data_IF_396478306358
#
_entry.id   IF_396478306358
#
_cell.length_a   1.000
_cell.length_b   1.000
_cell.length_c   1.000
_cell.angle_alpha   90.00
_cell.angle_beta   90.00
_cell.angle_gamma   90.00
#
_symmetry.space_group_name_H-M   'P 1'
#
loop_
_entity.id
_entity.type
_entity.pdbx_description
1 polymer ?
#
# COMPACT_ATOMS: atom_id res chain seq x y z
N UNK A 1 -33.59 32.40 2.78
CA UNK A 1 -31.82 32.74 3.43
C UNK A 1 -30.85 31.70 3.76
N UNK A 2 -31.38 31.48 5.08
CA UNK A 2 -30.11 30.25 5.83
C UNK A 2 -30.68 29.45 5.52
N UNK A 3 -32.18 28.61 4.97
CA UNK A 3 -32.26 27.59 4.21
C UNK A 3 -31.73 26.95 2.76
N UNK A 4 -31.59 27.91 2.19
CA UNK A 4 -30.82 28.14 1.13
C UNK A 4 -29.30 28.05 0.76
N UNK A 5 -29.05 28.70 2.08
CA UNK A 5 -27.40 28.85 2.36
C UNK A 5 -27.12 27.21 2.72
N UNK A 6 -28.08 26.60 3.58
CA UNK A 6 -27.69 25.28 4.35
C UNK A 6 -28.00 24.09 3.18
N UNK A 7 -28.52 24.32 1.99
CA UNK A 7 -28.88 24.10 0.86
C UNK A 7 -28.11 23.99 0.01
N UNK A 8 -26.80 24.42 -0.51
CA UNK A 8 -25.97 24.97 -1.23
C UNK A 8 -24.72 24.63 -0.41
N UNK A 9 -24.74 24.87 0.67
CA UNK A 9 -23.36 24.19 1.23
C UNK A 9 -23.63 22.71 1.81
N UNK A 10 -25.00 21.75 1.64
CA UNK A 10 -24.60 20.51 2.04
C UNK A 10 -24.87 19.65 0.63
N UNK A 11 -24.77 19.97 -0.54
CA UNK A 11 -23.89 19.98 -1.98
C UNK A 11 -23.05 19.81 -2.31
N UNK A 12 -22.13 21.05 -1.77
CA UNK A 12 -20.66 21.61 -2.44
C UNK A 12 -20.28 20.49 -1.17
N UNK A 13 -20.49 20.26 0.25
CA UNK A 13 -20.25 19.22 1.11
C UNK A 13 -20.19 18.02 0.27
N UNK A 14 -20.30 17.75 -1.06
CA UNK A 14 -20.68 16.34 -1.46
C UNK A 14 -19.32 15.06 -0.94
N UNK A 15 -19.41 14.03 -1.16
CA UNK A 15 -18.83 13.15 -0.84
C UNK A 15 -17.63 13.27 -1.82
N UNK A 16 -18.06 13.75 -3.21
CA UNK A 16 -17.77 13.69 -4.19
C UNK A 16 -16.37 14.92 -3.74
N UNK A 17 -16.82 15.78 -3.79
CA UNK A 17 -15.91 17.38 -2.97
C UNK A 17 -14.83 16.57 -1.91
N UNK A 18 -15.58 16.21 -1.32
CA UNK A 18 -14.52 15.69 0.26
C UNK A 18 -13.02 15.07 -0.26
N UNK A 19 -13.72 13.67 -1.37
CA UNK A 19 -12.47 13.62 -2.05
C UNK A 19 -11.53 14.06 -3.00
N UNK A 20 -11.99 15.36 -3.50
CA UNK A 20 -11.01 16.11 -4.69
C UNK A 20 -10.49 17.16 -3.74
N UNK A 21 -11.09 17.67 -2.31
CA UNK A 21 -10.42 18.69 -1.69
C UNK A 21 -8.95 18.00 -1.16
N UNK A 22 -9.59 16.94 0.02
CA UNK A 22 -8.41 15.93 0.26
C UNK A 22 -7.34 15.59 -0.58
N UNK A 23 -7.39 15.45 -1.91
CA UNK A 23 -6.50 15.28 -3.02
C UNK A 23 -5.57 16.77 -3.19
N UNK A 24 -6.27 17.80 -3.61
CA UNK A 24 -5.93 18.80 -3.57
C UNK A 24 -5.18 19.30 -2.91
N UNK A 25 -5.64 19.54 -1.38
CA UNK A 25 -4.79 19.99 -0.23
C UNK A 25 -3.65 19.28 -0.34
N UNK A 26 -3.67 17.79 -0.40
CA UNK A 26 -2.66 16.58 -0.31
C UNK A 26 -1.98 16.88 -1.21
N UNK A 27 -2.44 17.20 -2.46
CA UNK A 27 -0.58 17.39 -3.22
C UNK A 27 -0.29 18.40 -3.62
N UNK A 28 -1.49 19.95 -2.49
CA UNK A 28 -0.05 20.77 -2.22
C UNK A 28 1.08 20.81 -1.38
N UNK A 29 0.41 20.10 -0.02
CA UNK A 29 1.01 19.27 1.42
C UNK A 29 2.72 18.45 1.03
N UNK A 30 2.24 17.72 0.03
CA UNK A 30 2.81 17.04 -0.94
C UNK A 30 4.10 17.84 -1.33
N UNK A 31 3.70 18.51 -2.30
CA UNK A 31 4.77 19.31 -3.40
C UNK A 31 5.74 19.85 -2.32
N UNK A 32 5.39 19.95 -1.10
CA UNK A 32 6.54 20.79 -0.02
C UNK A 32 7.97 20.56 -0.03
N UNK A 33 8.90 21.18 -0.34
CA UNK A 33 10.22 20.38 -0.12
C UNK A 33 10.97 21.28 0.63
N UNK A 34 11.13 20.39 1.97
CA UNK A 34 12.22 20.43 3.18
C UNK A 34 13.39 19.73 2.66
N UNK A 35 14.59 20.56 2.88
CA UNK A 35 15.92 19.74 2.89
C UNK A 35 16.19 18.94 1.56
N UNK A 36 15.63 18.83 0.45
CA UNK A 36 15.11 18.16 -0.56
C UNK A 36 14.17 16.68 -0.30
N UNK A 37 13.40 16.75 0.40
CA UNK A 37 12.51 15.13 0.99
C UNK A 37 11.21 16.46 0.02
N UNK A 38 10.44 15.97 -0.48
CA UNK A 38 9.06 15.73 -0.25
C UNK A 38 7.89 15.22 -0.36
N UNK A 39 7.07 15.41 0.02
CA UNK A 39 5.72 13.79 0.54
C UNK A 39 5.62 13.08 -0.66
N UNK A 40 5.23 13.76 -1.89
CA UNK A 40 4.63 13.41 -2.88
C UNK A 40 3.11 13.10 -2.99
N UNK A 41 2.81 12.12 -3.33
CA UNK A 41 1.30 11.59 -3.07
C UNK A 41 1.01 11.08 -1.24
N UNK A 42 1.99 11.13 -0.70
CA UNK A 42 1.94 10.62 0.49
C UNK A 42 1.40 11.98 1.64
N UNK A 43 1.46 13.32 0.87
CA UNK A 43 0.91 14.39 1.19
C UNK A 43 -0.51 14.16 0.87
N UNK A 44 -0.99 13.72 0.27
CA UNK A 44 -2.40 13.51 0.63
C UNK A 44 -3.07 12.39 1.64
N UNK A 45 -2.14 11.02 1.92
CA UNK A 45 -2.40 10.43 3.08
C UNK A 45 -2.64 11.57 4.48
N UNK A 46 -1.51 11.96 4.57
CA UNK A 46 -1.47 13.01 5.80
C UNK A 46 -3.25 14.12 5.76
N UNK A 47 -3.28 14.60 4.33
CA UNK A 47 -4.36 15.32 4.55
C UNK A 47 -5.76 14.69 4.86
N UNK A 48 -5.75 13.50 4.12
CA UNK A 48 -6.92 12.68 4.90
C UNK A 48 -7.27 12.27 6.02
N UNK A 49 -5.62 11.92 6.68
CA UNK A 49 -5.97 11.56 8.20
C UNK A 49 -6.49 12.82 8.99
N UNK A 50 -5.90 13.66 8.62
CA UNK A 50 -6.21 15.22 9.19
C UNK A 50 -7.65 14.97 8.94
N UNK A 51 -8.35 15.40 8.17
CA UNK A 51 -9.73 15.07 7.82
C UNK A 51 -10.63 14.25 8.49
N UNK A 52 -10.02 13.23 8.51
CA UNK A 52 -10.35 12.00 9.45
C UNK A 52 -10.46 12.40 11.03
N UNK A 53 -9.41 13.18 11.24
CA UNK A 53 -9.21 13.46 13.01
C UNK A 53 -10.01 14.60 12.88
N UNK A 54 -10.55 15.48 12.27
CA UNK A 54 -11.51 16.74 12.60
C UNK A 54 -12.99 16.42 12.46
N UNK A 55 -12.98 15.25 11.64
CA UNK A 55 -14.40 14.92 11.65
C UNK A 55 -14.87 13.59 12.96
N UNK A 56 -13.64 13.34 13.33
CA UNK A 56 -14.08 13.12 14.51
C UNK A 56 -14.82 13.85 15.65
N UNK A 57 -13.97 15.21 15.84
CA UNK A 57 -14.33 15.90 16.76
C UNK A 57 -15.51 16.76 16.47
N UNK A 58 -16.14 16.59 14.88
CA UNK A 58 -17.38 17.56 14.31
C UNK A 58 -17.79 16.71 12.74
N UNK A 59 -18.32 15.62 13.65
CA UNK A 59 -19.11 14.58 12.84
C UNK A 59 -20.07 15.42 12.00
N UNK A 60 -20.98 16.09 12.11
CA UNK A 60 -21.85 16.81 11.39
C UNK A 60 -22.05 18.07 12.20
N UNK A 61 -22.40 19.30 11.79
CA UNK A 61 -22.88 20.69 12.02
C UNK A 61 -23.94 21.03 11.51
N UNK A 62 -24.79 22.48 12.17
CA UNK A 62 -25.93 22.70 11.44
C UNK A 62 -26.47 24.09 11.22
N UNK A 63 -26.66 24.30 10.06
CA UNK A 63 -26.85 25.11 9.64
C UNK A 63 -28.68 25.46 9.14
N UNK A 64 -29.31 26.24 10.02
CA UNK A 64 -30.58 26.49 9.99
C UNK A 64 -31.67 25.30 10.78
N UNK A 65 -32.61 24.74 9.72
CA UNK A 65 -32.76 23.41 10.07
C UNK A 65 -32.32 21.97 9.45
N UNK A 66 -31.22 22.32 8.67
CA UNK A 66 -30.36 21.36 8.28
C UNK A 66 -28.96 20.75 8.55
N UNK A 67 -29.38 19.54 8.67
CA UNK A 67 -28.10 18.80 9.58
C UNK A 67 -26.82 18.62 8.65
N UNK A 68 -25.48 19.27 8.57
CA UNK A 68 -24.91 18.98 7.17
C UNK A 68 -23.59 17.50 7.52
N UNK A 69 -23.44 16.27 7.27
CA UNK A 69 -22.76 15.24 8.15
C UNK A 69 -21.77 15.35 7.06
N UNK A 70 -20.51 15.57 7.75
CA UNK A 70 -19.10 15.30 7.36
C UNK A 70 -18.54 13.79 7.34
N UNK A 71 -19.19 13.21 8.40
CA UNK A 71 -18.72 11.95 8.42
C UNK A 71 -19.65 10.92 9.13
N UNK A 72 -19.72 10.00 8.81
CA UNK A 72 -21.03 8.98 9.25
C UNK A 72 -20.32 7.60 9.03
N UNK A 73 -21.05 6.36 9.42
CA UNK A 73 -20.99 4.74 9.27
C UNK A 73 -21.25 4.66 8.31
N UNK A 74 -22.14 5.49 7.22
CA UNK A 74 -22.02 5.10 5.64
C UNK A 74 -21.11 5.57 4.62
N UNK A 75 -20.98 6.95 5.15
CA UNK A 75 -19.32 7.89 4.72
C UNK A 75 -18.15 7.16 4.72
N UNK A 76 -17.91 6.32 5.88
CA UNK A 76 -16.33 4.95 6.16
C UNK A 76 -17.02 3.86 5.33
N UNK A 77 -17.95 3.08 5.10
CA UNK A 77 -17.98 2.40 4.23
C UNK A 77 -17.69 2.95 2.99
N UNK A 78 -18.22 3.96 2.22
CA UNK A 78 -18.11 4.66 0.91
C UNK A 78 -16.17 5.04 0.94
N UNK A 79 -15.82 6.06 1.62
CA UNK A 79 -13.91 5.70 1.69
C UNK A 79 -13.61 4.08 1.76
N UNK A 80 -13.94 3.07 2.45
CA UNK A 80 -13.53 1.41 2.43
C UNK A 80 -13.92 1.29 0.89
N UNK A 81 -15.08 1.59 -0.16
CA UNK A 81 -14.64 1.31 -2.03
C UNK A 81 -13.83 2.00 -2.14
N UNK A 82 -13.73 3.54 -1.93
CA UNK A 82 -12.64 4.10 -2.75
C UNK A 82 -11.42 3.56 -2.75
N UNK A 83 -10.87 2.97 -0.99
CA UNK A 83 -9.87 2.47 -1.06
C UNK A 83 -9.32 1.53 -2.15
N UNK A 84 -10.90 0.60 -1.59
CA UNK A 84 -10.43 -0.43 -2.37
C UNK A 84 -10.35 -0.53 -4.18
N UNK A 85 -11.21 0.32 -4.73
CA UNK A 85 -10.65 1.01 -5.89
C UNK A 85 -9.52 1.40 -6.19
N UNK A 86 -8.95 1.99 -5.56
CA UNK A 86 -7.54 2.50 -5.81
C UNK A 86 -6.70 1.58 -5.32
N UNK A 87 -6.54 0.75 -4.76
CA UNK A 87 -6.18 -0.56 -4.40
C UNK A 87 -5.90 -1.34 -5.85
N UNK A 88 -7.10 -1.71 -6.37
CA UNK A 88 -6.72 -2.15 -7.27
C UNK A 88 -6.35 -1.97 -8.74
N UNK A 89 -6.57 -0.53 -8.69
CA UNK A 89 -6.06 0.53 -10.05
C UNK A 89 -4.73 0.52 -9.79
N UNK A 90 -3.89 0.76 -8.47
CA UNK A 90 -2.58 1.07 -8.21
C UNK A 90 -1.66 -0.41 -8.22
N UNK A 91 -1.99 -1.61 -8.03
CA UNK A 91 -1.42 -2.68 -7.62
C UNK A 91 -1.17 -3.43 -8.99
N UNK A 92 -2.92 -3.60 -10.08
CA UNK A 92 -3.07 -3.85 -11.22
C UNK A 92 -1.62 -3.26 -12.05
N UNK A 93 -1.87 -2.05 -11.92
CA UNK A 93 -0.78 -0.96 -12.94
C UNK A 93 0.57 -1.49 -12.38
N UNK A 94 1.01 -1.64 -11.44
CA UNK A 94 2.01 -1.93 -10.72
C UNK A 94 2.47 -3.52 -11.19
N UNK A 95 1.44 -4.55 -11.13
CA UNK A 95 1.51 -5.47 -11.61
C UNK A 95 1.67 -5.57 -13.34
N UNK A 96 1.06 -5.09 -14.03
CA UNK A 96 1.51 -5.06 -15.60
C UNK A 96 2.90 -4.45 -15.91
N UNK A 97 3.40 -3.39 -15.65
CA UNK A 97 4.61 -2.82 -15.36
C UNK A 97 5.68 -3.92 -15.12
N UNK A 98 5.21 -4.61 -14.03
CA UNK A 98 6.43 -5.95 -13.69
C UNK A 98 6.35 -7.13 -14.52
N UNK A 99 5.12 -7.49 -15.17
CA UNK A 99 4.85 -8.73 -15.84
C UNK A 99 5.53 -9.14 -16.98
N UNK A 100 5.78 -8.04 -17.79
CA UNK A 100 6.77 -8.64 -18.96
C UNK A 100 8.09 -9.06 -18.35
N UNK A 101 8.81 -8.42 -17.12
CA UNK A 101 10.24 -8.85 -16.74
C UNK A 101 9.72 -9.67 -15.46
N UNK A 102 9.33 -9.66 -14.79
CA UNK A 102 8.86 -10.60 -13.83
C UNK A 102 9.24 -11.95 -13.59
N UNK A 103 8.61 -13.22 -14.82
CA UNK A 103 8.87 -14.37 -14.59
C UNK A 103 10.14 -14.62 -15.30
N UNK A 104 10.57 -14.09 -16.16
CA UNK A 104 12.10 -13.90 -16.86
C UNK A 104 13.15 -13.47 -15.96
N UNK A 105 12.74 -13.21 -15.17
CA UNK A 105 13.83 -12.05 -13.86
C UNK A 105 14.40 -13.39 -12.91
N UNK A 106 13.06 -14.38 -12.91
CA UNK A 106 12.91 -15.66 -11.83
C UNK A 106 14.57 -16.19 -11.84
N UNK A 107 15.28 -15.97 -10.56
CA UNK A 107 16.81 -16.34 -10.75
C UNK A 107 17.35 -16.34 -9.54
N UNK A 108 18.44 -16.80 -9.28
CA UNK A 108 18.64 -16.99 -7.57
C UNK A 108 18.88 -15.61 -6.73
N UNK A 109 18.68 -14.90 -7.48
CA UNK A 109 18.65 -13.48 -6.69
C UNK A 109 16.77 -12.92 -6.36
N UNK A 110 15.86 -13.89 -7.23
CA UNK A 110 14.50 -14.02 -6.60
C UNK A 110 13.94 -14.41 -5.52
N UNK A 111 15.02 -15.29 -5.09
CA UNK A 111 14.79 -16.04 -4.08
C UNK A 111 14.97 -15.20 -2.83
N UNK A 112 16.43 -14.41 -2.93
CA UNK A 112 16.37 -13.26 -1.98
C UNK A 112 15.47 -12.32 -1.59
N UNK A 113 15.04 -11.57 -2.87
CA UNK A 113 13.41 -10.90 -3.01
C UNK A 113 12.20 -11.46 -2.00
N UNK A 114 11.91 -12.90 -2.08
CA UNK A 114 11.15 -13.28 -1.57
C UNK A 114 11.45 -13.61 0.09
N UNK A 115 12.85 -14.40 -0.06
CA UNK A 115 13.18 -14.24 1.65
C UNK A 115 13.10 -13.21 2.35
N UNK A 116 12.80 -11.97 1.36
CA UNK A 116 12.99 -10.75 2.44
C UNK A 116 11.31 -10.69 2.64
N UNK A 117 11.08 -10.69 2.02
CA UNK A 117 9.64 -10.44 2.64
C UNK A 117 8.87 -11.53 3.73
N UNK A 118 9.43 -12.65 4.38
CA UNK A 118 9.11 -13.33 4.83
C UNK A 118 9.98 -13.24 6.25
N UNK A 119 11.48 -12.37 5.75
CA UNK A 119 12.17 -12.11 7.38
C UNK A 119 11.49 -10.48 7.41
N UNK A 120 11.12 -10.15 6.57
CA UNK A 120 10.81 -8.31 7.35
C UNK A 120 9.32 -8.45 7.99
N UNK A 121 8.30 -9.71 7.71
CA UNK A 121 7.30 -9.80 8.54
C UNK A 121 7.61 -10.59 9.98
N UNK A 122 8.52 -11.34 9.64
CA UNK A 122 8.86 -12.15 11.36
C UNK A 122 9.70 -11.54 12.26
N UNK A 123 10.39 -10.25 11.73
CA UNK A 123 11.09 -9.55 12.60
C UNK A 123 9.96 -8.01 13.02
N UNK A 124 9.04 -8.03 11.93
CA UNK A 124 7.83 -7.31 12.53
C UNK A 124 6.93 -8.49 14.02
N UNK A 125 6.67 -9.47 13.57
CA UNK A 125 6.27 -10.12 14.49
C UNK A 125 6.60 -10.31 15.81
N UNK A 126 8.34 -10.86 15.77
CA UNK A 126 9.22 -10.87 16.33
C UNK A 126 8.66 -9.48 17.51
N UNK A 127 9.06 -8.65 16.92
CA UNK A 127 9.06 -7.24 17.60
C UNK A 127 7.43 -6.96 18.42
N UNK A 128 6.59 -7.39 17.71
CA UNK A 128 5.10 -7.49 18.46
C UNK A 128 4.65 -8.10 20.02
N UNK A 129 5.70 -9.83 19.66
CA UNK A 129 5.36 -10.63 20.56
C UNK A 129 6.10 -10.22 21.72
N UNK A 130 7.20 -9.52 21.38
CA UNK A 130 8.25 -8.75 22.59
C UNK A 130 7.50 -7.90 23.17
N UNK A 131 7.07 -6.46 22.56
CA UNK A 131 5.93 -6.01 23.30
C UNK A 131 4.55 -6.35 24.39
N UNK A 132 4.13 -7.35 23.61
CA UNK A 132 2.92 -8.51 24.36
C UNK A 132 3.99 -9.16 25.41
N UNK A 133 4.79 -9.04 25.73
CA UNK A 133 5.59 -10.03 26.71
C UNK A 133 5.75 -9.06 27.61
N UNK A 134 6.77 -7.89 27.50
CA UNK A 134 6.91 -6.73 28.37
C UNK A 134 6.00 -6.17 28.72
N UNK A 135 4.75 -5.35 27.88
CA UNK A 135 3.54 -4.96 28.22
C UNK A 135 2.38 -5.52 28.58
N UNK A 136 1.92 -5.93 30.44
CA UNK A 136 0.87 -6.76 30.48
C UNK A 136 -0.10 -6.12 30.16
N UNK A 137 -0.94 -4.91 30.21
CA UNK A 137 -1.66 -3.80 29.48
C UNK A 137 -1.65 -3.84 27.90
N UNK A 138 -0.91 -4.51 27.13
CA UNK A 138 -1.07 -4.73 25.56
C UNK A 138 -1.87 -5.86 25.32
N UNK A 139 -3.07 -5.79 24.63
CA UNK A 139 -4.01 -6.88 24.50
C UNK A 139 -3.05 -7.41 23.42
N UNK A 140 -3.06 -9.56 22.77
CA UNK A 140 -3.00 -9.61 21.53
C UNK A 140 -3.68 -8.89 20.19
N UNK A 141 -4.66 -8.91 20.30
CA UNK A 141 -5.14 -7.70 19.21
C UNK A 141 -4.87 -6.54 19.20
N UNK A 142 -4.38 -5.83 19.84
CA UNK A 142 -3.84 -4.28 19.92
C UNK A 142 -2.58 -4.73 19.07
N UNK A 143 -1.51 -5.56 20.07
CA UNK A 143 -0.50 -5.45 18.90
C UNK A 143 -0.77 -6.11 17.88
N UNK A 144 -1.33 -7.28 17.15
CA UNK A 144 -1.53 -7.44 15.84
C UNK A 144 -2.32 -6.74 15.20
N UNK A 145 -2.89 -5.98 15.71
CA UNK A 145 -2.98 -4.09 15.07
C UNK A 145 -2.40 -3.71 14.59
N UNK A 146 -1.36 -3.31 15.51
CA UNK A 146 0.00 -2.44 15.64
C UNK A 146 1.04 -2.84 14.49
N UNK A 147 0.88 -4.27 14.42
CA UNK A 147 1.65 -5.17 13.99
C UNK A 147 1.32 -4.61 11.96
N UNK A 148 0.04 -5.52 12.12
CA UNK A 148 -0.24 -5.02 10.44
C UNK A 148 -0.68 -3.58 9.90
N UNK A 149 -0.72 -2.87 10.86
CA UNK A 149 -0.81 -1.25 10.81
C UNK A 149 1.06 -1.06 10.37
N UNK A 150 1.70 -1.35 11.05
CA UNK A 150 3.17 -0.85 10.74
C UNK A 150 4.03 -1.54 9.62
N UNK A 151 3.23 -2.96 9.27
CA UNK A 151 3.63 -3.12 7.83
C UNK A 151 2.61 -2.82 6.93
N UNK A 152 1.65 -2.04 7.17
CA UNK A 152 0.77 -1.50 6.38
C UNK A 152 0.30 -2.44 5.52
N UNK A 153 -0.51 -3.58 5.86
CA UNK A 153 -0.77 -4.87 5.30
C UNK A 153 -2.68 -5.13 5.57
N UNK A 154 -3.24 -5.14 4.86
CA UNK A 154 -4.79 -4.94 4.88
C UNK A 154 -5.45 -6.34 5.50
N UNK A 155 -4.70 -7.00 3.76
CA UNK A 155 -5.10 -8.79 4.15
C UNK A 155 -4.84 -9.10 5.53
N UNK A 156 -3.47 -9.24 6.23
CA UNK A 156 -3.03 -9.09 7.62
C UNK A 156 -4.20 -8.33 8.59
N UNK A 157 -4.83 -7.70 8.65
CA UNK A 157 -5.81 -7.10 9.65
C UNK A 157 -6.70 -7.88 9.57
N UNK A 158 -7.07 -8.11 8.24
CA UNK A 158 -8.72 -8.97 7.76
C UNK A 158 -8.65 -10.04 8.73
N UNK A 159 -6.91 -10.86 8.32
CA UNK A 159 -6.85 -12.04 8.92
C UNK A 159 -6.91 -12.57 10.65
N UNK A 160 -6.46 -11.08 11.03
CA UNK A 160 -6.87 -11.18 12.40
C UNK A 160 -7.68 -10.94 13.51
N UNK A 161 -8.84 -10.29 12.66
CA UNK A 161 -10.16 -9.53 12.67
C UNK A 161 -11.16 -10.99 12.90
N UNK A 162 -10.64 -12.12 12.10
CA UNK A 162 -11.29 -13.35 11.72
C UNK A 162 -11.40 -14.24 12.61
N UNK A 163 -9.58 -14.06 13.89
CA UNK A 163 -9.62 -15.23 14.82
C UNK A 163 -9.35 -13.93 16.06
N UNK A 164 -9.60 -12.96 16.26
CA UNK A 164 -9.67 -12.13 17.38
C UNK A 164 -10.88 -12.13 17.89
N UNK A 165 -11.05 -11.88 19.76
CA UNK A 165 -12.33 -11.88 19.97
C UNK A 165 -12.68 -10.37 20.40
N UNK A 166 -11.51 -9.43 20.34
CA UNK A 166 -12.02 -7.90 20.18
C UNK A 166 -11.36 -8.12 18.92
N UNK A 167 -12.21 -7.94 18.03
CA UNK A 167 -12.13 -7.20 16.70
C UNK A 167 -11.77 -5.60 16.36
N UNK A 168 -12.34 -4.84 17.28
CA UNK A 168 -12.19 -3.22 17.38
C UNK A 168 -10.69 -3.30 18.22
N UNK A 169 -10.38 -3.57 18.74
CA UNK A 169 -9.06 -3.20 19.59
C UNK A 169 -8.18 -3.96 18.22
N UNK A 170 -7.73 -4.45 17.55
CA UNK A 170 -7.75 -4.59 15.69
C UNK A 170 -7.54 -3.95 15.17
N UNK A 171 -8.63 -3.77 14.57
CA UNK A 171 -8.61 -2.11 14.22
C UNK A 171 -8.31 -0.94 14.78
N UNK A 172 -8.48 -0.76 15.87
CA UNK A 172 -7.74 0.57 17.03
C UNK A 172 -5.85 0.36 16.50
N UNK A 173 -5.67 -0.94 16.52
CA UNK A 173 -4.01 -0.81 16.51
C UNK A 173 -3.58 -0.62 15.14
N UNK A 174 -4.13 -1.07 14.34
CA UNK A 174 -3.88 -1.24 12.74
C UNK A 174 -3.97 0.54 12.54
N UNK A 175 -4.78 1.64 13.21
CA UNK A 175 -5.02 2.64 12.65
C UNK A 175 -3.74 3.59 13.19
N UNK A 176 -3.18 3.11 14.28
CA UNK A 176 -2.08 3.75 15.24
C UNK A 176 -1.03 3.68 14.43
N UNK A 177 -0.69 2.19 14.21
CA UNK A 177 0.51 2.25 13.40
C UNK A 177 0.70 2.25 12.09
N UNK A 178 -0.60 1.97 11.29
CA UNK A 178 -0.37 2.49 10.06
C UNK A 178 0.17 3.59 9.76
N UNK A 179 0.01 4.85 10.50
CA UNK A 179 0.55 6.51 10.20
C UNK A 179 2.47 5.99 10.14
N UNK A 180 2.79 5.65 10.76
CA UNK A 180 4.12 4.86 11.29
C UNK A 180 4.96 4.02 9.86
N UNK A 181 3.60 2.96 9.82
CA UNK A 181 3.76 1.96 8.35
C UNK A 181 4.08 3.22 7.39
N UNK A 182 2.97 3.91 7.00
CA UNK A 182 3.03 4.52 5.16
C UNK A 182 4.14 5.67 5.56
N UNK A 183 4.19 6.71 6.56
CA UNK A 183 5.10 7.79 6.59
C UNK A 183 7.13 7.18 6.69
N UNK A 184 7.02 6.13 7.80
CA UNK A 184 8.39 5.50 8.10
C UNK A 184 8.89 5.20 6.78
N UNK A 185 8.11 4.20 6.08
CA UNK A 185 9.00 3.72 4.41
C UNK A 185 8.97 4.69 3.62
N UNK A 186 7.84 5.42 3.11
CA UNK A 186 8.09 6.65 2.50
C UNK A 186 9.13 7.82 2.30
N UNK A 187 9.52 7.88 3.92
CA UNK A 187 10.98 8.92 4.12
C UNK A 187 12.35 7.94 4.17
N UNK A 188 11.68 6.53 4.26
CA UNK A 188 13.27 5.90 4.43
C UNK A 188 13.63 5.69 3.15
N UNK A 189 13.03 5.41 2.01
CA UNK A 189 13.10 5.43 0.35
C UNK A 189 13.95 6.37 0.37
N UNK A 190 13.97 7.55 0.84
CA UNK A 190 13.85 9.09 -0.02
C UNK A 190 15.41 9.44 1.06
N UNK A 191 15.50 8.93 2.27
CA UNK A 191 16.41 9.62 3.25
C UNK A 191 17.90 8.97 3.51
N UNK A 192 17.40 7.29 3.14
CA UNK A 192 18.63 6.09 2.95
C UNK A 192 19.81 6.43 1.87
N UNK A 193 19.07 6.60 0.53
CA UNK A 193 19.62 6.96 -1.02
C UNK A 193 20.59 8.52 -0.65
N UNK A 194 20.18 9.40 0.43
CA UNK A 194 21.01 10.35 0.71
C UNK A 194 21.94 10.71 1.97
N UNK A 195 21.21 9.80 2.97
CA UNK A 195 22.64 9.55 4.05
C UNK A 195 23.68 8.81 3.26
N UNK A 196 23.33 7.39 2.09
CA UNK A 196 24.59 7.13 1.31
C UNK A 196 25.26 7.79 0.28
N UNK A 197 24.81 8.87 0.32
CA UNK A 197 25.08 9.73 -0.65
C UNK A 197 25.33 8.75 -2.11
N UNK A 198 24.22 8.19 -2.43
CA UNK A 198 24.18 7.12 -3.89
C UNK A 198 24.33 8.50 -4.69
N UNK A 199 25.30 8.10 -5.62
CA UNK A 199 24.39 8.82 -7.17
C UNK A 199 23.42 8.10 -8.16
N UNK A 200 22.19 8.55 -7.81
CA UNK A 200 20.94 8.21 -8.44
C UNK A 200 20.95 8.14 -9.97
N UNK A 201 21.74 8.66 -10.72
CA UNK A 201 21.94 8.42 -12.23
C UNK A 201 22.80 7.33 -12.73
N UNK A 202 23.54 7.12 -11.99
CA UNK A 202 24.47 5.87 -11.87
C UNK A 202 23.98 4.79 -11.46
N UNK A 203 23.25 5.08 -10.40
CA UNK A 203 22.66 3.64 -9.97
C UNK A 203 21.27 2.79 -10.75
N UNK A 204 20.73 3.93 -10.98
CA UNK A 204 19.79 3.28 -12.52
C UNK A 204 20.31 2.95 -13.60
N UNK A 205 21.10 3.66 -13.92
CA UNK A 205 21.74 2.90 -15.17
C UNK A 205 22.73 1.37 -14.92
N UNK A 206 23.30 1.69 -13.81
CA UNK A 206 23.97 -0.15 -13.37
C UNK A 206 22.62 -0.84 -13.03
N UNK A 207 21.61 -0.07 -12.26
CA UNK A 207 20.31 -1.08 -12.50
C UNK A 207 19.91 -2.20 -13.70
N UNK A 208 19.49 -0.70 -14.56
CA UNK A 208 18.98 -0.99 -15.88
C UNK A 208 19.75 -1.86 -16.82
N UNK A 209 21.08 -2.06 -16.40
CA UNK A 209 22.20 -2.28 -17.28
C UNK A 209 22.56 -3.92 -16.69
N UNK A 210 22.11 -4.41 -15.58
CA UNK A 210 21.96 -5.31 -14.91
C UNK A 210 20.84 -6.21 -14.45
N UNK A 211 19.63 -5.66 -15.18
CA UNK A 211 18.17 -6.16 -15.47
C UNK A 211 17.70 -6.06 -16.92
N UNK A 212 18.80 -5.50 -17.78
CA UNK A 212 18.33 -6.11 -19.35
C UNK A 212 17.65 -7.41 -19.31
N UNK A 213 16.17 -7.39 -19.66
CA UNK A 213 15.43 -8.62 -19.82
C UNK A 213 15.12 -8.34 -21.40
N UNK A 214 15.41 -8.64 -22.68
CA UNK A 214 15.11 -8.79 -23.75
C UNK A 214 13.44 -9.61 -23.74
N UNK A 215 12.06 -8.42 -23.76
CA UNK A 215 10.92 -8.91 -23.69
C UNK A 215 10.81 -9.45 -25.48
N UNK A 216 10.41 -10.64 -25.64
CA UNK A 216 9.69 -11.24 -27.15
C UNK A 216 8.66 -10.05 -27.32
N UNK A 217 8.66 -9.69 -28.44
CA UNK A 217 7.82 -8.99 -29.43
C UNK A 217 6.72 -10.37 -29.32
N UNK A 218 5.35 -10.15 -29.28
CA UNK A 218 4.05 -10.89 -29.70
C UNK A 218 4.37 -11.71 -31.39
N UNK A 219 4.34 -13.22 -31.71
CA UNK A 219 4.42 -13.36 -33.19
C UNK A 219 2.69 -13.11 -33.83
N UNK A 220 2.35 -12.86 -34.32
CA UNK A 220 1.53 -12.80 -35.75
C UNK A 220 0.67 -11.18 -35.52
N UNK A 221 -0.50 -11.02 -36.10
CA UNK A 221 -1.55 -9.79 -36.58
C UNK A 221 -2.44 -9.90 -35.30
N UNK A 222 -1.84 -9.09 -33.93
CA UNK A 222 -2.26 -8.82 -32.96
C UNK A 222 -3.59 -7.84 -32.99
N UNK A 223 -4.81 -8.02 -32.68
CA UNK A 223 -5.96 -6.48 -32.95
C UNK A 223 -6.21 -6.13 -31.64
N UNK A 224 -6.10 -4.59 -31.19
CA UNK A 224 -6.20 -3.83 -30.48
C UNK A 224 -7.43 -3.44 -30.19
N UNK A 225 -8.34 -3.91 -29.19
CA UNK A 225 -9.67 -3.82 -28.74
C UNK A 225 -9.76 -2.28 -28.91
N UNK A 226 -8.96 -1.54 -27.89
CA UNK A 226 -8.99 0.00 -27.78
C UNK A 226 -7.53 0.97 -27.77
N UNK A 227 -7.55 1.99 -27.84
CA UNK A 227 -6.00 2.61 -27.80
C UNK A 227 -5.37 2.59 -26.51
N UNK A 228 -5.84 3.18 -25.56
CA UNK A 228 -5.62 2.85 -24.48
C UNK A 228 -5.35 1.63 -23.33
N UNK A 229 -5.79 0.50 -23.54
CA UNK A 229 -5.15 -0.45 -23.11
C UNK A 229 -6.48 -1.17 -22.17
N UNK A 230 -7.53 0.08 -21.88
CA UNK A 230 -8.60 -0.39 -21.17
C UNK A 230 -9.25 -1.71 -21.13
N UNK A 231 -9.69 -2.33 -22.10
CA UNK A 231 -9.81 -3.84 -21.97
C UNK A 231 -8.70 -4.47 -21.23
N UNK A 232 -7.41 -4.89 -21.79
CA UNK A 232 -6.38 -5.64 -20.91
C UNK A 232 -6.13 -5.09 -19.50
N UNK A 233 -6.68 -4.04 -18.80
CA UNK A 233 -6.63 -3.43 -17.43
C UNK A 233 -7.70 -4.05 -16.14
N UNK A 234 -8.60 -3.66 -17.12
CA UNK A 234 -10.05 -4.56 -16.76
C UNK A 234 -10.18 -5.78 -16.59
N UNK A 235 -9.63 -6.45 -17.77
CA UNK A 235 -9.25 -8.14 -17.46
C UNK A 235 -8.38 -8.25 -16.38
N UNK A 236 -7.29 -7.82 -15.99
CA UNK A 236 -6.17 -7.99 -15.34
C UNK A 236 -6.98 -8.03 -14.06
N UNK A 237 -7.65 -7.21 -13.19
CA UNK A 237 -8.51 -6.48 -12.41
C UNK A 237 -9.15 -7.60 -12.44
N UNK A 238 -10.32 -8.31 -13.15
CA UNK A 238 -11.18 -9.14 -12.84
C UNK A 238 -10.80 -10.58 -12.59
N UNK A 239 -9.69 -10.60 -13.53
CA UNK A 239 -9.34 -12.21 -13.58
C UNK A 239 -8.37 -11.66 -11.96
N UNK A 240 -7.50 -10.78 -11.84
CA UNK A 240 -7.18 -10.83 -10.24
C UNK A 240 -7.77 -10.87 -9.14
N UNK A 241 -9.44 -10.66 -9.42
CA UNK A 241 -10.11 -10.69 -8.25
C UNK A 241 -10.79 -12.08 -8.17
N UNK A 242 -10.67 -12.55 -9.29
CA UNK A 242 -11.28 -13.98 -9.29
C UNK A 242 -9.93 -14.79 -8.50
N UNK A 243 -8.66 -14.62 -8.76
CA UNK A 243 -7.84 -15.19 -7.74
C UNK A 243 -7.58 -15.06 -6.77
N UNK A 244 -7.79 -13.63 -6.16
CA UNK A 244 -7.85 -13.11 -5.11
C UNK A 244 -9.28 -13.80 -4.21
N UNK A 245 -9.72 -14.15 -4.41
CA UNK A 245 -11.01 -14.51 -3.72
C UNK A 245 -11.22 -16.35 -3.57
N UNK A 246 -9.84 -16.54 -4.33
CA UNK A 246 -9.72 -17.96 -3.92
C UNK A 246 -9.34 -18.14 -2.32
N UNK A 247 -9.93 -19.25 -1.91
CA UNK A 247 -9.20 -19.15 -0.15
C UNK A 247 -8.36 -20.41 -0.18
N UNK A 248 -7.63 -20.51 0.53
CA UNK A 248 -6.52 -21.67 0.30
C UNK A 248 -6.93 -22.72 1.88
N UNK A 249 -7.57 -23.31 1.36
CA UNK A 249 -8.22 -24.79 2.61
C UNK A 249 -7.41 -24.45 3.79
N UNK A 250 -7.82 -24.81 5.02
CA UNK A 250 -7.10 -25.06 6.21
C UNK A 250 -6.73 -23.72 6.39
N UNK A 251 -6.09 -22.50 5.98
CA UNK A 251 -5.26 -21.42 6.81
C UNK A 251 -6.72 -20.46 6.41
N UNK A 252 -7.98 -20.87 6.03
CA UNK A 252 -8.76 -19.46 5.90
C UNK A 252 -7.98 -18.05 4.72
N UNK A 253 -6.84 -18.29 4.36
CA UNK A 253 -6.22 -17.23 3.71
C UNK A 253 -6.84 -17.17 2.48
N UNK A 254 -7.02 -15.86 2.08
CA UNK A 254 -7.15 -15.67 0.23
C UNK A 254 -6.12 -14.14 0.48
N UNK A 255 -5.59 -14.02 -0.87
CA UNK A 255 -4.89 -12.93 -1.36
C UNK A 255 -5.44 -11.45 -1.23
N UNK A 256 -7.06 -11.71 -1.62
CA UNK A 256 -7.40 -10.68 -1.33
C UNK A 256 -7.85 -9.76 -3.09
N UNK A 257 -8.53 -8.47 -2.67
CA UNK A 257 -8.24 -7.83 -3.88
C UNK A 257 -6.80 -6.90 -4.29
N UNK A 258 -6.30 -7.11 -3.01
CA UNK A 258 -4.80 -6.48 -3.66
C UNK A 258 -3.76 -7.14 -4.32
N UNK A 259 -3.62 -8.76 -3.09
CA UNK A 259 -2.70 -9.44 -3.48
C UNK A 259 -3.36 -10.10 -5.08
N UNK A 260 -4.51 -10.12 -5.19
CA UNK A 260 -4.81 -10.77 -6.20
C UNK A 260 -4.92 -10.25 -7.67
N UNK A 261 -5.04 -8.74 -7.68
CA UNK A 261 -4.75 -7.86 -8.92
C UNK A 261 -3.81 -7.75 -9.15
N UNK A 262 -2.69 -7.80 -8.11
CA UNK A 262 -1.15 -7.67 -8.74
C UNK A 262 -0.90 -9.04 -9.42
N UNK A 263 -1.33 -10.32 -9.15
CA UNK A 263 -1.20 -11.74 -9.88
C UNK A 263 -1.93 -11.79 -11.32
N UNK A 264 -3.08 -11.03 -10.61
CA UNK A 264 -3.60 -10.66 -12.67
C UNK A 264 -3.02 -9.73 -13.42
N UNK A 265 -2.17 -8.34 -12.73
CA UNK A 265 -1.99 -7.83 -13.53
C UNK A 265 -0.53 -8.33 -13.88
N UNK A 266 0.18 -9.27 -12.97
CA UNK A 266 1.57 -10.15 -13.43
C UNK A 266 1.52 -10.76 -14.42
N UNK A 267 0.36 -11.49 -14.65
CA UNK A 267 -0.30 -12.49 -15.65
C UNK A 267 -0.30 -12.46 -17.20
N UNK A 268 -1.29 -10.98 -16.71
CA UNK A 268 -1.68 -10.22 -18.31
C UNK A 268 -0.72 -9.62 -18.94
N UNK A 269 0.22 -8.81 -17.39
CA UNK A 269 1.39 -8.18 -18.44
C UNK A 269 2.47 -9.23 -19.05
N UNK A 270 3.02 -10.72 -18.70
CA UNK A 270 3.32 -11.85 -18.80
C UNK A 270 3.21 -12.60 -19.90
N UNK A 271 1.83 -12.75 -20.40
CA UNK A 271 1.23 -12.63 -21.77
C UNK A 271 1.26 -12.19 -22.57
N UNK A 272 1.10 -10.99 -22.68
CA UNK A 272 1.15 -9.33 -23.47
C UNK A 272 -0.31 -10.24 -24.40
N UNK A 273 -0.80 -10.90 -24.41
CA UNK A 273 -2.42 -10.75 -25.43
C UNK A 273 -3.14 -12.45 -25.36
N UNK A 274 -3.84 -12.46 -25.70
CA UNK A 274 -5.12 -13.41 -25.07
C UNK A 274 -5.65 -14.05 -26.77
N UNK A 275 -4.74 -14.93 -27.49
CA UNK A 275 -5.58 -15.36 -28.60
C UNK A 275 -4.96 -13.93 -29.82
N UNK A 276 -5.73 -13.38 -30.18
CA UNK A 276 -5.44 -12.48 -31.66
C UNK A 276 -5.73 -11.09 -30.67
N UNK A 277 -6.31 -10.88 -29.63
CA UNK A 277 -5.89 -9.89 -28.58
C UNK A 277 -5.04 -9.35 -28.29
N UNK A 278 -4.36 -8.01 -28.18
CA UNK A 278 -3.03 -7.54 -27.77
C UNK A 278 -3.69 -6.75 -26.33
N UNK A 279 -2.74 -7.31 -25.42
CA UNK A 279 -2.82 -6.64 -24.29
C UNK A 279 -2.03 -5.70 -23.65
N UNK A 280 -1.24 -5.44 -24.25
CA UNK A 280 0.18 -4.38 -24.07
C UNK A 280 -0.36 -2.77 -23.85
N UNK A 281 -0.62 -2.85 -22.68
CA UNK A 281 -0.70 -1.30 -22.28
C UNK A 281 0.52 -0.25 -22.27
N UNK A 282 0.30 0.62 -23.38
CA UNK A 282 1.30 1.99 -22.88
C UNK A 282 1.98 2.24 -21.91
N UNK A 283 2.64 2.68 -21.38
CA UNK A 283 3.54 2.72 -20.00
C UNK A 283 3.06 4.31 -19.14
N UNK A 284 2.60 5.19 -20.31
CA UNK A 284 2.07 6.64 -19.73
C UNK A 284 0.38 5.86 -19.31
N UNK A 285 -0.47 5.55 -20.19
CA UNK A 285 -1.59 4.92 -19.26
C UNK A 285 -1.36 3.98 -17.96
N UNK A 286 -0.53 3.12 -17.75
CA UNK A 286 -0.53 2.26 -17.10
C UNK A 286 0.37 3.90 -15.48
N UNK A 287 1.33 4.32 -16.00
CA UNK A 287 1.56 5.59 -14.95
C UNK A 287 0.21 6.41 -14.28
N UNK A 288 -0.77 6.60 -14.88
CA UNK A 288 -1.57 7.34 -15.00
C UNK A 288 -2.75 6.29 -13.97
N UNK A 289 -2.74 5.11 -14.55
CA UNK A 289 -3.66 4.12 -13.37
C UNK A 289 -2.76 3.83 -12.39
N UNK A 290 -1.85 3.94 -12.00
CA UNK A 290 -0.68 3.63 -10.80
C UNK A 290 -1.08 5.00 -10.01
N UNK A 291 -1.26 6.38 -10.71
CA UNK A 291 -1.35 7.27 -9.61
C UNK A 291 -1.85 7.65 -9.13
N UNK A 292 -3.35 7.47 -10.02
CA UNK A 292 -4.98 7.61 -9.74
C UNK A 292 -4.96 7.10 -8.74
N UNK A 293 -5.18 5.28 -9.21
CA UNK A 293 -5.34 3.96 -7.89
C UNK A 293 -4.50 4.68 -6.47
N UNK A 294 -3.28 4.82 -6.42
CA UNK A 294 -2.57 5.41 -5.44
C UNK A 294 -3.15 6.64 -4.55
N UNK A 295 -3.76 7.97 -5.06
CA UNK A 295 -4.58 8.55 -4.43
C UNK A 295 -5.56 8.23 -4.27
N UNK A 296 -6.55 7.65 -4.44
CA UNK A 296 -7.64 7.15 -4.32
C UNK A 296 -7.18 6.43 -3.02
N UNK A 297 -6.78 5.51 -2.79
CA UNK A 297 -6.09 4.25 -1.83
C UNK A 297 -5.96 5.04 -1.03
N UNK A 298 -5.06 6.25 -0.92
CA UNK A 298 -4.76 7.09 0.43
C UNK A 298 -5.81 7.85 0.99
N UNK A 299 -6.42 8.68 0.01
CA UNK A 299 -7.68 9.46 0.59
C UNK A 299 -8.33 8.35 1.36
N UNK A 300 -9.01 7.21 0.70
CA UNK A 300 -10.29 6.08 1.03
C UNK A 300 -9.34 5.24 2.64
N UNK A 301 -8.34 4.98 3.18
CA UNK A 301 -7.31 4.20 3.31
C UNK A 301 -7.12 5.43 5.14
N UNK A 302 -6.82 6.53 4.63
CA UNK A 302 -6.53 8.26 5.26
C UNK A 302 -7.66 8.39 6.25
N UNK A 303 -8.59 8.71 5.68
CA UNK A 303 -9.91 9.50 6.55
C UNK A 303 -10.46 8.18 7.89
N UNK A 304 -10.82 6.96 6.96
CA UNK A 304 -10.91 5.96 8.19
C UNK A 304 -10.04 6.10 9.67
N UNK A 305 -8.78 6.06 9.13
CA UNK A 305 -7.48 6.18 9.77
C UNK A 305 -7.50 7.02 10.48
N UNK A 306 -7.66 8.50 10.32
CA UNK A 306 -7.61 9.47 11.15
C UNK A 306 -8.74 9.76 12.21
N UNK A 307 -9.94 8.88 12.20
CA UNK A 307 -10.99 8.11 12.76
C UNK A 307 -10.56 8.01 13.65
N UNK A 308 -10.19 6.40 13.58
CA UNK A 308 -9.40 5.48 14.70
C UNK A 308 -8.61 6.17 15.44
N UNK A 309 -7.85 6.81 14.83
CA UNK A 309 -6.37 7.18 15.45
C UNK A 309 -6.87 8.06 17.15
N UNK A 310 -7.96 8.76 17.27
CA UNK A 310 -8.03 9.86 18.11
C UNK A 310 -9.25 8.80 19.59
N UNK A 311 -9.97 7.82 19.07
CA UNK A 311 -10.28 6.61 19.33
C UNK A 311 -9.34 5.76 20.86
N UNK A 312 -8.24 5.62 20.82
CA UNK A 312 -7.07 4.53 21.53
C UNK A 312 -5.38 5.24 21.84
N UNK A 313 -5.53 6.68 22.33
CA UNK A 313 -4.57 7.24 22.26
C UNK A 313 -4.08 7.12 23.44
N UNK A 314 -3.01 5.81 23.68
CA UNK A 314 -1.83 6.21 24.40
C UNK A 314 -0.36 5.70 23.65
N UNK A 315 0.06 6.75 24.62
CA UNK A 315 1.35 7.20 24.11
C UNK A 315 2.51 5.86 23.84
N UNK A 316 2.31 4.80 24.74
CA UNK A 316 3.19 3.94 24.49
C UNK A 316 2.94 2.87 22.87
N UNK A 317 1.57 2.90 23.04
CA UNK A 317 1.18 2.37 21.55
C UNK A 317 1.48 2.94 20.00
N UNK A 318 1.78 4.30 20.25
CA UNK A 318 2.40 5.08 19.24
C UNK A 318 3.82 4.27 19.53
N UNK A 319 4.65 4.65 20.60
CA UNK A 319 6.12 3.95 20.51
C UNK A 319 6.34 2.03 19.86
N UNK A 320 5.25 1.44 20.37
CA UNK A 320 5.42 0.38 19.84
C UNK A 320 5.07 0.35 17.97
N UNK A 321 4.32 1.08 17.98
CA UNK A 321 4.19 1.56 16.28
C UNK A 321 5.40 1.45 15.65
N UNK A 322 5.87 2.34 15.76
CA UNK A 322 7.28 3.08 15.72
C UNK A 322 8.31 2.46 15.68
N UNK A 323 8.34 1.37 16.40
CA UNK A 323 9.46 0.57 16.39
C UNK A 323 9.21 -0.66 15.88
N UNK A 324 7.81 -1.34 15.78
CA UNK A 324 7.52 -2.42 15.03
C UNK A 324 7.53 -2.06 13.49
N UNK A 325 7.48 -0.72 13.23
CA UNK A 325 7.51 -0.46 11.70
C UNK A 325 9.01 -0.49 11.41
N UNK A 326 9.99 0.24 12.20
CA UNK A 326 11.63 0.62 11.95
C UNK A 326 12.04 -0.51 12.16
N UNK A 327 12.16 -1.57 13.37
CA UNK A 327 13.00 -2.67 13.23
C UNK A 327 12.99 -3.62 12.09
N UNK A 328 11.73 -3.75 11.54
CA UNK A 328 11.78 -5.00 10.13
C UNK A 328 12.22 -4.59 8.84
N UNK A 329 11.93 -3.00 8.44
CA UNK A 329 12.63 -1.75 7.97
C UNK A 329 13.86 -1.99 7.78
N UNK A 330 14.59 -1.28 8.61
CA UNK A 330 16.15 -1.08 9.39
C UNK A 330 17.13 -2.67 8.86
N UNK A 331 16.29 -3.65 9.66
CA UNK A 331 16.84 -5.04 9.95
C UNK A 331 17.09 -5.16 8.57
N UNK A 332 15.66 -5.35 7.99
CA UNK A 332 15.55 -6.23 7.03
C UNK A 332 16.37 -5.89 5.64
N UNK A 333 16.38 -3.99 5.89
CA UNK A 333 17.45 -3.34 4.93
C UNK A 333 19.00 -3.82 4.66
N UNK A 334 19.23 -3.69 6.01
CA UNK A 334 20.56 -4.22 6.31
C UNK A 334 20.80 -5.90 5.92
N UNK A 335 20.03 -6.91 6.16
CA UNK A 335 19.79 -8.03 5.65
C UNK A 335 20.36 -7.85 3.98
N UNK A 336 19.56 -7.19 3.81
CA UNK A 336 19.16 -7.55 2.15
C UNK A 336 21.11 -6.82 1.54
N UNK A 337 21.07 -5.82 2.14
CA UNK A 337 22.82 -5.10 1.78
C UNK A 337 23.57 -5.88 2.06
N UNK A 338 23.81 -6.64 3.09
CA UNK A 338 25.36 -7.36 3.80
C UNK A 338 24.99 -8.81 3.34
N UNK A 339 23.64 -9.10 3.82
CA UNK A 339 23.57 -11.10 3.58
C UNK A 339 23.54 -11.43 1.80
N UNK A 340 22.15 -10.66 1.08
CA UNK A 340 21.69 -10.81 -0.05
C UNK A 340 22.68 -10.37 -1.01
N UNK A 341 23.81 -8.98 -0.48
CA UNK A 341 24.21 -7.87 -1.10
C UNK A 341 23.24 -7.63 -2.66
N UNK A 342 22.09 -7.36 -1.95
CA UNK A 342 21.57 -6.63 -3.31
C UNK A 342 21.81 -4.72 -3.65
N UNK A 343 21.50 -4.68 -4.59
CA UNK A 343 21.44 -2.80 -5.40
C UNK A 343 21.17 -2.15 -4.17
N UNK A 344 21.02 -1.00 -4.17
CA UNK A 344 20.22 -0.02 -3.46
C UNK A 344 18.87 -0.25 -4.03
N UNK A 345 18.90 -0.07 -5.23
CA UNK A 345 17.03 0.00 -5.64
C UNK A 345 16.32 -1.56 -5.38
N UNK A 346 17.06 -2.50 -5.91
CA UNK A 346 16.06 -3.91 -5.56
C UNK A 346 16.14 -3.96 -3.89
N UNK A 347 17.21 -3.27 -3.03
CA UNK A 347 16.74 -3.36 -1.43
C UNK A 347 15.58 -2.45 -1.08
N UNK A 348 15.67 -1.26 -1.68
CA UNK A 348 14.47 -0.36 -1.29
C UNK A 348 13.47 -0.54 -2.21
N UNK A 349 13.11 -1.71 -3.50
CA UNK A 349 11.90 -1.89 -3.96
C UNK A 349 11.71 -3.19 -3.24
N UNK A 350 12.77 -3.75 -2.41
CA UNK A 350 12.30 -5.52 -1.62
C UNK A 350 11.52 -5.07 -0.44
N UNK A 351 11.89 -4.05 -0.22
CA UNK A 351 11.44 -3.47 1.35
C UNK A 351 10.46 -2.85 1.33
N UNK A 352 9.96 -1.74 0.46
CA UNK A 352 8.42 -1.13 -0.25
C UNK A 352 7.92 -2.33 -0.30
N UNK A 353 8.02 -3.57 -0.63
CA UNK A 353 7.47 -5.20 -0.67
C UNK A 353 6.82 -5.30 0.34
N UNK A 354 8.19 -6.18 1.33
CA UNK A 354 7.94 -6.66 2.44
C UNK A 354 7.03 -6.39 3.45
N UNK A 355 7.34 -4.98 3.97
CA UNK A 355 6.63 -3.62 4.27
C UNK A 355 4.71 -3.32 3.58
N UNK A 356 4.74 -4.35 2.63
CA UNK A 356 3.22 -3.92 2.18
C UNK A 356 3.09 -2.77 1.67
N UNK A 357 4.09 -1.40 1.30
CA UNK A 357 3.43 -0.25 1.51
C UNK A 357 3.70 0.33 -0.02
N UNK A 358 2.73 -0.16 -0.49
CA UNK A 358 2.09 0.56 -1.93
C UNK A 358 2.58 2.11 -1.89
N UNK A 359 2.62 2.90 -1.09
CA UNK A 359 2.95 4.50 -1.08
C UNK A 359 4.36 4.40 -1.21
N UNK A 360 5.34 3.69 -0.58
CA UNK A 360 6.43 3.69 -0.35
C UNK A 360 7.32 3.34 -1.83
N UNK A 361 6.62 2.83 -2.52
CA UNK A 361 7.24 2.25 -3.97
C UNK A 361 6.86 3.25 -4.71
N UNK A 362 5.73 4.29 -4.63
CA UNK A 362 5.58 5.48 -5.63
C UNK A 362 6.47 6.38 -5.22
N UNK A 363 6.48 6.62 -4.07
CA UNK A 363 7.69 7.06 -3.90
C UNK A 363 9.28 7.33 -4.02
N UNK A 364 9.11 5.90 -4.07
CA UNK A 364 10.86 5.19 -4.44
C UNK A 364 11.18 5.19 -6.16
N UNK A 365 9.94 4.90 -7.15
CA UNK A 365 9.97 5.48 -8.00
C UNK A 365 10.26 6.98 -8.58
N UNK A 366 9.20 7.76 -8.42
CA UNK A 366 9.63 9.33 -8.19
C UNK A 366 11.05 9.71 -8.02
N UNK A 367 11.52 9.17 -6.68
CA UNK A 367 12.70 9.16 -6.62
C UNK A 367 13.92 8.15 -6.96
N UNK A 368 13.62 7.26 -7.84
CA UNK A 368 14.81 6.80 -8.77
C UNK A 368 14.64 7.29 -9.95
N UNK A 369 13.27 8.14 -10.64
CA UNK A 369 12.71 8.20 -11.96
C UNK A 369 12.55 7.13 -12.43
N UNK A 370 12.39 6.17 -12.41
CA UNK A 370 12.16 4.88 -13.20
C UNK A 370 11.28 3.94 -12.43
N UNK A 371 10.42 2.86 -13.20
CA UNK A 371 9.31 2.50 -12.56
C UNK A 371 9.41 0.54 -12.70
N UNK A 372 11.02 0.40 -12.88
CA UNK A 372 11.87 -0.59 -12.69
C UNK A 372 12.12 -1.01 -11.43
N UNK A 373 11.91 -0.41 -10.71
CA UNK A 373 12.51 -0.89 -9.51
C UNK A 373 10.77 -1.29 -8.86
N UNK A 374 9.81 -1.31 -9.35
CA UNK A 374 8.94 -1.98 -9.07
C UNK A 374 8.66 -3.57 -8.94
N UNK A 375 9.84 -3.93 -9.94
CA UNK A 375 9.83 -5.68 -9.97
C UNK A 375 10.35 -6.02 -8.66
N UNK A 376 11.38 -5.18 -8.13
CA UNK A 376 11.57 -6.09 -6.68
C UNK A 376 10.75 -6.11 -5.82
N UNK A 377 9.39 -4.85 -5.58
CA UNK A 377 8.34 -4.90 -4.85
C UNK A 377 7.19 -5.62 -5.20
N UNK A 378 7.32 -6.64 -6.39
CA UNK A 378 6.01 -7.47 -6.80
C UNK A 378 6.67 -8.62 -7.04
N UNK A 379 8.10 -9.06 -6.74
CA UNK A 379 8.75 -10.11 -5.95
C UNK A 379 8.33 -10.23 -4.67
N UNK A 380 8.39 -9.25 -3.91
CA UNK A 380 8.47 -9.17 -2.18
C UNK A 380 6.83 -9.62 -1.79
N UNK A 381 6.34 -8.51 -2.82
CA UNK A 381 4.84 -8.47 -2.24
C UNK A 381 3.96 -9.69 -1.61
N UNK A 382 3.83 -10.61 -3.00
CA UNK A 382 2.49 -11.33 -2.25
C UNK A 382 3.41 -12.63 -1.14
N UNK A 383 4.60 -12.56 -1.37
CA UNK A 383 5.22 -13.49 0.18
C UNK A 383 5.00 -12.75 1.58
N UNK A 384 5.54 -11.37 1.34
CA UNK A 384 5.43 -10.45 2.53
C UNK A 384 3.19 -10.85 2.70
N UNK A 385 2.73 -10.55 1.99
CA UNK A 385 0.80 -10.90 2.10
C UNK A 385 0.87 -12.04 2.70
N UNK A 386 1.01 -13.32 2.00
CA UNK A 386 0.74 -15.00 2.94
C UNK A 386 1.24 -14.91 4.27
N UNK A 387 2.79 -14.59 4.66
CA UNK A 387 3.68 -14.59 5.93
C UNK A 387 2.93 -13.64 6.90
N UNK A 388 2.41 -12.41 5.83
CA UNK A 388 1.53 -11.34 7.26
C UNK A 388 0.24 -12.04 8.12
N UNK A 389 -0.71 -12.97 7.22
CA UNK A 389 -1.87 -13.19 7.33
C UNK A 389 -1.28 -14.56 8.47
N UNK A 390 -0.29 -15.54 7.86
CA UNK A 390 -0.21 -16.63 9.03
C UNK A 390 0.27 -16.09 10.73
N UNK A 391 1.34 -14.62 10.46
CA UNK A 391 2.09 -14.43 11.62
C UNK A 391 0.62 -13.48 12.19
N UNK A 392 -0.22 -12.70 11.71
CA UNK A 392 -1.33 -12.24 12.30
C UNK A 392 -2.01 -13.59 13.35
N UNK A 393 -2.88 -14.18 12.90
CA UNK A 393 -3.47 -15.41 13.50
C UNK A 393 -2.73 -16.41 14.37
N UNK A 394 -1.17 -16.30 14.15
CA UNK A 394 -0.39 -17.35 15.21
C UNK A 394 -0.14 -15.91 16.48
N UNK A 395 0.06 -14.57 16.15
CA UNK A 395 0.00 -14.10 17.29
C UNK A 395 -1.02 -13.50 18.16
N UNK A 396 -2.22 -13.74 17.56
CA UNK A 396 -3.69 -13.22 18.05
C UNK A 396 -3.77 -15.11 18.75
N UNK A 397 -3.33 -16.26 18.45
CA UNK A 397 -3.74 -17.45 18.85
C UNK A 397 -2.83 -17.88 20.28
N UNK A 398 -1.31 -17.41 20.33
CA UNK A 398 -0.27 -17.42 21.00
C UNK A 398 -0.30 -16.49 22.50
N UNK A 399 -1.17 -15.43 22.26
CA UNK A 399 -1.46 -14.60 23.30
C UNK A 399 -2.79 -14.68 24.39
#
# INVERSE_FOLDING_TARGET
MISYLAGVCNSALSFIFIIFIIGTLGYLVGGIKIKGIELGTAGVLLVALIYGILVSYIPSFHIGEKEITLFSSTLKSNFGIVSNIGTALFVTAVGLIAGPKFFRSFNKKTLSYIMLGVIVIALGAITAIIFVKLDKNLSAEMAVGLLTGGLTSTPGLSAAKEVAKDADSVVAGYGIAYLFGVLGVVLFVQIVPKLLKVNMKEEVANFQAANAISIPEPKGNLFKLDPFGFFAFFLAISIGCLIGSIKIPGINFSLGNSGGTLIGGLLVGHFAHIGKIDCRIKKETLNFFRELGLVLFLIGAGVPGGVNFIANVKVSYFIYGAVITLVPMVVGYIIARYVFKLSILNNLGSITGGMTSTPALGTLIATAGTDEVSAAYAATYPFALVSIVLAAKILVMIA
#
